data_IF_527632716720
#
_entry.id   IF_527632716720
#
_cell.length_a   1.000
_cell.length_b   1.000
_cell.length_c   1.000
_cell.angle_alpha   90.00
_cell.angle_beta   90.00
_cell.angle_gamma   90.00
#
_symmetry.space_group_name_H-M   'P 1'
#
loop_
_entity.id
_entity.type
_entity.pdbx_description
1 polymer ?
#
# COMPACT_ATOMS: atom_id res chain seq x y z
N UNK A 1 4.66 -23.70 -17.27
CA UNK A 1 4.49 -22.09 -16.67
C UNK A 1 4.72 -20.50 -17.15
N UNK A 2 4.28 -20.82 -18.55
CA UNK A 2 3.82 -19.56 -19.54
C UNK A 2 3.35 -18.52 -19.09
N UNK A 3 1.88 -19.12 -18.36
CA UNK A 3 0.99 -17.82 -17.65
C UNK A 3 1.66 -17.15 -16.66
N UNK A 4 2.53 -17.71 -15.79
CA UNK A 4 3.37 -16.81 -14.79
C UNK A 4 4.43 -15.89 -15.33
N UNK A 5 5.12 -15.86 -16.65
CA UNK A 5 5.86 -15.16 -17.88
C UNK A 5 5.04 -14.14 -18.07
N UNK A 6 4.04 -14.49 -19.06
CA UNK A 6 3.39 -13.45 -19.77
C UNK A 6 2.78 -12.10 -18.58
N UNK A 7 1.83 -13.23 -17.24
CA UNK A 7 1.77 -11.84 -16.17
C UNK A 7 2.71 -11.30 -15.85
N UNK A 8 3.93 -11.73 -15.44
CA UNK A 8 4.86 -10.61 -14.40
C UNK A 8 5.46 -9.56 -16.00
N UNK A 9 5.43 -10.18 -17.13
CA UNK A 9 5.72 -9.25 -18.29
C UNK A 9 4.59 -8.17 -18.46
N UNK A 10 3.50 -8.27 -18.34
CA UNK A 10 2.04 -7.61 -18.66
C UNK A 10 2.21 -6.86 -17.27
N UNK A 11 2.42 -7.36 -16.32
CA UNK A 11 2.63 -6.60 -14.97
C UNK A 11 3.47 -5.16 -14.98
N UNK A 12 4.74 -5.79 -15.56
CA UNK A 12 5.86 -4.53 -15.65
C UNK A 12 5.50 -3.78 -16.24
N UNK A 13 5.21 -4.12 -17.78
CA UNK A 13 4.79 -2.93 -18.59
C UNK A 13 3.63 -1.99 -18.16
N UNK A 14 2.46 -2.50 -17.76
CA UNK A 14 1.53 -1.75 -16.80
C UNK A 14 2.10 -0.73 -15.66
N UNK A 15 3.20 -1.46 -14.88
CA UNK A 15 3.40 -0.70 -13.90
C UNK A 15 4.30 0.65 -14.68
N UNK A 16 5.04 0.31 -15.48
CA UNK A 16 5.88 1.11 -16.67
C UNK A 16 5.29 2.21 -16.91
N UNK A 17 3.95 2.04 -17.58
CA UNK A 17 2.76 3.08 -18.12
C UNK A 17 2.20 3.56 -17.07
N UNK A 18 2.27 3.41 -16.12
CA UNK A 18 1.37 3.91 -14.41
C UNK A 18 2.69 5.13 -14.42
N UNK A 19 3.99 4.89 -14.27
CA UNK A 19 4.91 5.19 -13.56
C UNK A 19 4.93 6.45 -14.66
N UNK A 20 5.13 6.77 -16.18
CA UNK A 20 5.21 6.83 -17.05
C UNK A 20 4.13 8.09 -17.31
N UNK A 21 2.83 7.57 -16.83
CA UNK A 21 1.58 8.65 -17.38
C UNK A 21 1.35 9.54 -16.14
N UNK A 22 1.50 8.77 -14.92
CA UNK A 22 1.54 9.65 -13.94
C UNK A 22 2.52 10.85 -13.63
N UNK A 23 3.28 10.62 -14.06
CA UNK A 23 4.56 11.34 -14.45
C UNK A 23 4.32 13.32 -15.63
N UNK A 24 3.26 12.32 -16.81
CA UNK A 24 3.13 13.34 -17.51
C UNK A 24 1.98 13.99 -16.84
N UNK A 25 0.92 13.41 -16.41
CA UNK A 25 0.03 13.94 -15.65
C UNK A 25 0.24 15.23 -14.23
N UNK A 26 1.86 15.14 -13.93
CA UNK A 26 1.77 15.93 -13.15
C UNK A 26 2.47 17.00 -13.91
N UNK A 27 2.58 17.19 -15.00
CA UNK A 27 3.44 18.73 -15.72
C UNK A 27 1.89 19.67 -15.54
N UNK A 28 0.60 18.65 -15.63
CA UNK A 28 -0.52 19.90 -15.97
C UNK A 28 -1.16 19.54 -14.84
N UNK A 29 -1.34 19.63 -13.56
CA UNK A 29 -2.27 19.48 -12.86
C UNK A 29 -3.53 20.01 -12.91
N UNK A 30 -4.56 18.80 -13.05
CA UNK A 30 -6.08 19.25 -12.77
C UNK A 30 -6.45 18.90 -10.90
N UNK A 31 -6.68 20.44 -10.41
CA UNK A 31 -6.83 20.53 -8.71
C UNK A 31 -8.60 20.01 -9.12
N UNK A 32 -8.89 18.98 -7.93
CA UNK A 32 -10.13 18.72 -7.66
C UNK A 32 -10.78 19.46 -6.56
N UNK A 33 -9.69 19.42 -5.78
CA UNK A 33 -10.11 20.15 -3.79
C UNK A 33 -8.79 20.32 -2.98
N UNK A 34 -8.84 21.56 -2.61
CA UNK A 34 -7.68 21.19 -1.10
C UNK A 34 -7.83 20.14 -0.36
N UNK A 35 -7.04 19.58 0.24
CA UNK A 35 -7.33 18.73 1.49
C UNK A 35 -6.71 19.75 2.23
N UNK A 36 -7.47 19.66 3.46
CA UNK A 36 -7.00 20.34 4.87
C UNK A 36 -5.63 19.92 5.36
N UNK A 37 -4.70 21.02 6.01
CA UNK A 37 -3.32 20.27 6.66
C UNK A 37 -3.42 19.44 7.74
N UNK A 38 -4.61 19.11 7.91
CA UNK A 38 -4.82 17.64 9.08
C UNK A 38 -4.72 16.31 8.91
N UNK A 39 -4.97 16.65 7.15
CA UNK A 39 -4.58 14.85 6.26
C UNK A 39 -3.80 14.75 6.33
N UNK A 40 -2.67 15.76 6.41
CA UNK A 40 -1.37 15.28 6.32
C UNK A 40 -0.82 14.24 7.34
N UNK A 41 -1.25 14.68 8.75
CA UNK A 41 -1.03 13.89 9.66
C UNK A 41 -1.87 12.37 9.52
N UNK A 42 -3.33 12.73 9.37
CA UNK A 42 -4.09 11.05 9.43
C UNK A 42 -3.05 10.83 8.50
N UNK A 43 -2.46 11.03 7.09
CA UNK A 43 -2.21 9.90 5.66
C UNK A 43 -0.66 9.38 6.75
N UNK A 44 0.13 10.25 7.53
CA UNK A 44 0.89 9.93 8.25
C UNK A 44 0.71 8.35 8.83
N UNK A 45 0.20 8.75 9.78
CA UNK A 45 -0.43 7.61 11.06
C UNK A 45 -1.40 6.24 9.79
N UNK A 46 -1.78 6.23 8.79
CA UNK A 46 -2.40 5.35 8.01
C UNK A 46 -1.41 4.70 7.41
N UNK A 47 -0.11 5.37 7.08
CA UNK A 47 0.82 4.90 6.32
C UNK A 47 1.85 3.80 6.93
N UNK A 48 2.50 4.70 8.39
CA UNK A 48 2.66 3.97 9.34
C UNK A 48 1.99 2.63 9.37
N UNK A 49 1.03 2.66 9.96
CA UNK A 49 -0.04 0.92 9.92
C UNK A 49 0.24 -0.01 8.46
N UNK A 50 0.31 1.20 7.46
CA UNK A 50 -0.07 0.31 6.23
C UNK A 50 1.92 -0.29 5.78
N UNK A 51 2.64 0.25 6.02
CA UNK A 51 3.85 -0.28 6.60
C UNK A 51 4.03 -1.14 7.24
N UNK A 52 3.20 -1.64 8.38
CA UNK A 52 3.56 -2.40 9.74
C UNK A 52 3.09 -3.51 8.56
N UNK A 53 1.77 -3.57 8.33
CA UNK A 53 1.11 -4.58 7.51
C UNK A 53 2.01 -5.15 6.38
N UNK A 54 2.69 -4.81 5.83
CA UNK A 54 3.54 -4.57 4.61
C UNK A 54 4.33 -5.53 4.57
N UNK A 55 5.27 -5.48 6.38
CA UNK A 55 6.28 -6.27 6.64
C UNK A 55 5.67 -7.59 7.44
N UNK A 56 4.49 -7.10 7.97
CA UNK A 56 3.80 -8.29 8.59
C UNK A 56 3.79 -9.69 7.38
N UNK A 57 3.41 -8.82 5.51
CA UNK A 57 2.81 -10.24 4.70
C UNK A 57 4.46 -11.13 4.85
N UNK A 58 5.50 -10.46 5.36
CA UNK A 58 7.03 -10.99 4.51
C UNK A 58 7.75 -12.03 5.92
N UNK A 59 7.48 -11.18 6.81
CA UNK A 59 7.71 -11.81 8.16
C UNK A 59 7.07 -13.11 8.98
N UNK A 60 7.67 -14.43 9.10
CA UNK A 60 7.02 -15.21 9.25
C UNK A 60 6.32 -15.11 10.76
N UNK A 61 5.14 -16.21 11.02
CA UNK A 61 4.59 -16.24 12.61
C UNK A 61 4.22 -15.26 13.15
N UNK A 62 4.01 -13.95 12.48
CA UNK A 62 3.70 -12.60 13.39
C UNK A 62 2.20 -13.05 13.80
N UNK A 63 1.87 -12.01 14.85
CA UNK A 63 0.12 -12.18 15.05
C UNK A 63 -0.56 -11.44 14.31
N UNK A 64 -0.26 -10.35 13.44
CA UNK A 64 -1.00 -9.43 12.69
C UNK A 64 -1.13 -10.10 11.37
N UNK A 65 -0.20 -11.05 10.88
CA UNK A 65 -0.92 -11.85 9.28
C UNK A 65 -1.71 -12.71 10.15
N UNK A 66 -1.34 -13.43 11.24
CA UNK A 66 -2.32 -15.12 11.55
C UNK A 66 -3.61 -14.47 11.96
N UNK A 67 -3.81 -13.14 12.49
CA UNK A 67 -5.45 -12.62 12.90
C UNK A 67 -5.98 -11.86 11.26
N UNK A 68 -5.23 -11.28 10.56
CA UNK A 68 -5.61 -10.41 9.63
C UNK A 68 -5.81 -11.42 7.89
N UNK A 69 -4.81 -12.24 7.95
CA UNK A 69 -4.69 -12.91 7.04
C UNK A 69 -4.18 -13.09 5.87
N UNK A 70 -4.61 -11.36 5.26
CA UNK A 70 -4.27 -10.90 3.94
C UNK A 70 -3.49 -9.45 3.88
N UNK A 71 -2.59 -8.90 5.13
CA UNK A 71 -1.87 -7.80 5.59
C UNK A 71 -1.40 -7.15 4.15
N UNK A 72 -0.95 -7.54 3.32
CA UNK A 72 -0.67 -6.97 1.90
C UNK A 72 -1.61 -5.96 1.72
N UNK A 73 -2.71 -6.81 0.96
CA UNK A 73 -4.24 -6.19 0.68
C UNK A 73 -4.64 -4.94 1.71
N UNK A 74 -4.20 -5.57 3.02
CA UNK A 74 -4.78 -4.08 3.81
C UNK A 74 -3.91 -2.69 3.84
N UNK A 75 -2.70 -3.28 3.68
CA UNK A 75 -1.50 -2.18 3.45
C UNK A 75 -1.61 -1.58 2.63
N UNK A 76 -2.26 -1.90 1.33
CA UNK A 76 -2.29 -0.83 -0.41
C UNK A 76 -3.78 -0.41 0.42
N UNK A 77 -4.63 -1.05 0.68
CA UNK A 77 -5.91 -0.12 0.88
C UNK A 77 -5.77 0.75 1.98
N UNK A 78 -5.25 0.85 3.26
CA UNK A 78 -4.99 2.13 3.96
C UNK A 78 -4.17 2.83 3.14
N UNK A 79 -2.57 2.78 2.28
CA UNK A 79 -1.96 3.15 1.60
C UNK A 79 -2.78 4.20 0.57
N UNK A 80 -3.50 3.61 -0.13
CA UNK A 80 -4.29 4.62 -1.02
C UNK A 80 -5.34 5.27 -0.54
N UNK A 81 -5.79 4.97 0.28
CA UNK A 81 -6.56 5.77 0.87
C UNK A 81 -5.98 7.15 2.32
N UNK A 82 -4.91 7.13 2.44
CA UNK A 82 -3.91 7.69 2.95
C UNK A 82 -3.51 8.76 1.65
N UNK A 83 -3.36 8.65 0.70
CA UNK A 83 -3.24 9.23 -0.30
C UNK A 83 -4.28 10.66 -1.15
N UNK A 84 -5.44 9.25 -0.69
CA UNK A 84 -6.57 9.93 -1.09
C UNK A 84 -7.26 11.11 -0.61
N UNK A 85 -6.85 10.89 0.61
CA UNK A 85 -7.05 11.87 1.70
C UNK A 85 -5.92 12.89 1.69
N UNK A 86 -5.05 13.02 1.32
CA UNK A 86 -4.06 13.90 1.43
C UNK A 86 -3.69 14.50 0.03
N UNK A 87 -4.29 13.83 -1.01
CA UNK A 87 -3.96 14.50 -1.99
C UNK A 87 -5.55 15.01 -2.95
N UNK A 88 -5.19 15.75 -3.33
CA UNK A 88 -6.83 16.58 -4.69
C UNK A 88 -6.54 17.05 -5.82
N UNK A 89 -5.71 15.85 -6.41
CA UNK A 89 -5.14 16.20 -8.22
C UNK A 89 -6.27 14.97 -8.39
N UNK A 90 -6.57 15.47 -10.05
CA UNK A 90 -7.29 14.30 -10.64
C UNK A 90 -6.62 12.94 -10.76
N UNK A 91 -5.13 13.44 -11.45
CA UNK A 91 -4.06 12.61 -11.03
C UNK A 91 -3.89 11.09 -10.39
N UNK A 92 -3.82 12.29 -9.28
CA UNK A 92 -3.93 11.16 -7.89
C UNK A 92 -5.35 10.44 -7.25
N UNK A 93 -6.37 10.87 -7.37
CA UNK A 93 -7.92 10.09 -7.53
C UNK A 93 -7.34 9.17 -8.30
N UNK A 94 -7.27 9.19 -9.89
CA UNK A 94 -7.49 7.88 -10.56
C UNK A 94 -6.54 7.01 -10.15
N UNK A 95 -5.23 7.11 -9.77
CA UNK A 95 -4.48 6.25 -9.29
C UNK A 95 -4.71 5.78 -8.26
N UNK A 96 -4.69 6.42 -6.95
CA UNK A 96 -5.05 5.48 -5.49
C UNK A 96 -6.46 5.15 -5.44
N UNK A 97 -7.42 5.91 -6.36
CA UNK A 97 -8.93 5.15 -6.48
C UNK A 97 -8.88 3.84 -7.37
N UNK A 98 -7.99 3.31 -8.46
CA UNK A 98 -7.95 2.38 -9.45
C UNK A 98 -7.36 1.20 -8.21
N UNK A 99 -6.01 1.60 -7.21
CA UNK A 99 -5.51 0.77 -6.30
C UNK A 99 -6.78 0.25 -5.23
N UNK A 100 -7.16 1.21 -4.71
CA UNK A 100 -7.77 0.83 -3.44
C UNK A 100 -9.33 -0.37 -3.99
N UNK A 101 -9.67 0.15 -4.97
CA UNK A 101 -10.38 -0.52 -5.77
C UNK A 101 -10.05 -2.20 -6.10
N UNK A 102 -9.14 -2.09 -6.62
CA UNK A 102 -8.10 -2.95 -6.96
C UNK A 102 -7.94 -3.90 -5.58
N UNK A 103 -7.26 -3.14 -4.51
CA UNK A 103 -6.97 -3.69 -3.24
C UNK A 103 -8.66 -4.63 -2.30
N UNK A 104 -9.34 -3.99 -2.48
CA UNK A 104 -10.75 -4.08 -2.08
C UNK A 104 -11.56 -5.57 -3.09
N UNK A 105 -11.44 -5.46 -4.00
CA UNK A 105 -11.90 -6.54 -4.86
C UNK A 105 -11.11 -7.92 -4.45
N UNK A 106 -9.60 -7.71 -4.61
CA UNK A 106 -8.82 -8.70 -4.06
C UNK A 106 -8.88 -9.34 -3.09
N UNK A 107 -9.20 -8.26 -2.32
CA UNK A 107 -9.13 -8.94 -0.35
C UNK A 107 -10.45 -9.78 -0.59
N UNK A 108 -11.86 -9.29 -0.67
CA UNK A 108 -12.71 -10.11 -1.02
C UNK A 108 -12.63 -11.52 -2.12
N UNK A 109 -12.05 -11.37 -2.97
CA UNK A 109 -11.71 -12.27 -3.59
C UNK A 109 -10.58 -13.45 -2.53
N UNK A 110 -9.72 -12.94 -1.67
CA UNK A 110 -9.28 -13.98 -1.22
C UNK A 110 -9.90 -14.41 0.09
N UNK A 111 -10.50 -13.65 1.19
CA UNK A 111 -11.47 -14.32 1.89
C UNK A 111 -12.45 -15.41 1.65
N UNK A 112 -12.79 -15.16 0.16
CA UNK A 112 -13.67 -16.31 -0.38
C UNK A 112 -12.93 -17.37 -0.92
N UNK A 113 -11.98 -17.10 -1.13
CA UNK A 113 -11.14 -18.47 -1.07
C UNK A 113 -11.32 -18.93 0.18
N UNK A 114 -10.16 -18.91 0.79
CA UNK A 114 -9.90 -19.11 2.27
C UNK A 114 -11.46 -19.53 3.13
N UNK A 115 -12.28 -19.24 2.50
CA UNK A 115 -13.53 -19.99 3.24
C UNK A 115 -13.96 -20.90 2.58
N UNK A 116 -13.80 -21.23 1.63
CA UNK A 116 -13.69 -22.08 0.43
C UNK A 116 -12.41 -23.55 0.59
N UNK A 117 -11.97 -22.98 0.99
CA UNK A 117 -10.68 -24.07 1.47
C UNK A 117 -10.14 -24.36 2.94
N UNK A 118 -11.48 -23.54 3.50
CA UNK A 118 -11.00 -23.66 5.17
C UNK A 118 -9.43 -23.41 5.65
N UNK A 119 -8.68 -22.60 4.74
CA UNK A 119 -7.60 -22.14 5.00
C UNK A 119 -7.52 -21.82 6.67
N UNK A 120 -6.07 -21.97 7.08
CA UNK A 120 -5.74 -22.08 8.45
C UNK A 120 -4.75 -21.11 8.69
N UNK A 121 -4.32 -20.33 9.28
CA UNK A 121 -3.23 -19.48 9.48
C UNK A 121 -2.42 -19.69 10.94
N UNK A 122 -1.18 -20.39 11.06
CA UNK A 122 -0.70 -20.32 12.40
C UNK A 122 -0.57 -19.29 12.92
N UNK A 123 -0.50 -20.03 14.36
CA UNK A 123 -0.82 -18.43 15.46
C UNK A 123 0.61 -18.09 15.87
N UNK A 124 0.94 -16.94 15.43
CA UNK A 124 1.74 -15.86 15.73
C UNK A 124 2.55 -15.51 17.12
N UNK A 125 3.98 -15.37 17.03
CA UNK A 125 4.73 -15.15 18.65
C UNK A 125 4.60 -13.50 18.45
N UNK A 126 5.19 -13.60 19.82
CA UNK A 126 5.53 -11.92 20.50
C UNK A 126 6.83 -11.41 19.62
N UNK A 127 7.57 -12.25 19.49
CA UNK A 127 9.12 -11.83 19.05
C UNK A 127 9.00 -11.72 17.48
N UNK A 128 8.12 -12.34 16.85
CA UNK A 128 7.98 -12.00 15.45
C UNK A 128 7.09 -10.84 14.98
N UNK A 129 6.02 -10.52 16.27
CA UNK A 129 4.99 -9.66 16.03
C UNK A 129 6.03 -8.17 16.37
N UNK A 130 6.58 -8.28 17.50
CA UNK A 130 7.10 -6.66 17.40
C UNK A 130 8.39 -6.92 16.68
N UNK A 131 9.50 -7.80 16.23
CA UNK A 131 9.97 -7.59 14.54
C UNK A 131 9.60 -6.96 13.59
N UNK A 132 7.99 -7.43 13.13
CA UNK A 132 7.66 -6.90 12.20
C UNK A 132 6.96 -5.61 12.74
N UNK A 133 6.70 -5.45 13.67
CA UNK A 133 6.57 -3.65 13.77
C UNK A 133 7.47 -2.86 13.78
N UNK A 134 8.60 -3.15 14.42
CA UNK A 134 9.65 -2.06 14.49
C UNK A 134 10.68 -2.26 13.56
N UNK A 135 10.66 -3.03 12.10
CA UNK A 135 10.63 -3.40 11.10
C UNK A 135 10.18 -2.27 9.98
N UNK A 136 8.68 -1.99 10.02
CA UNK A 136 7.40 -1.62 9.81
C UNK A 136 7.64 0.05 10.08
N UNK A 137 7.93 0.34 10.97
CA UNK A 137 8.32 1.79 11.66
C UNK A 137 9.81 1.67 11.01
N UNK A 138 10.62 1.13 10.88
CA UNK A 138 12.09 1.90 10.73
C UNK A 138 12.04 1.88 9.03
N UNK A 139 11.13 1.08 8.17
CA UNK A 139 11.05 1.15 6.79
C UNK A 139 10.25 2.41 6.42
N UNK A 140 9.47 2.83 7.33
CA UNK A 140 8.08 3.85 6.81
C UNK A 140 8.70 5.09 7.10
N UNK A 141 9.42 5.12 8.65
CA UNK A 141 10.40 6.26 8.29
C UNK A 141 11.72 6.74 7.51
N UNK A 142 12.37 5.76 6.81
CA UNK A 142 13.24 5.72 5.79
C UNK A 142 12.38 5.90 4.80
N UNK A 143 11.37 5.52 4.49
CA UNK A 143 10.72 6.05 3.15
C UNK A 143 9.64 7.41 2.81
N UNK A 144 9.10 7.68 4.60
CA UNK A 144 8.89 9.33 4.25
C UNK A 144 9.65 10.17 4.56
N UNK A 145 11.06 9.78 5.31
CA UNK A 145 11.54 11.26 5.92
C UNK A 145 12.58 11.27 4.45
N UNK A 146 12.90 10.18 3.73
CA UNK A 146 13.79 10.55 2.48
C UNK A 146 13.61 9.61 1.31
N UNK A 147 13.40 8.24 1.19
CA UNK A 147 12.98 7.89 0.23
C UNK A 147 11.98 8.53 -0.99
N UNK A 148 10.91 9.34 -0.17
CA UNK A 148 10.10 9.47 -0.70
C UNK A 148 10.26 10.80 -1.50
N UNK A 149 11.10 11.60 -0.81
CA UNK A 149 11.60 12.62 -1.75
C UNK A 149 12.51 12.50 -2.67
N UNK A 150 13.43 11.15 -3.05
CA UNK A 150 14.39 11.08 -4.03
C UNK A 150 13.42 9.93 -4.83
N UNK A 151 12.53 9.71 -4.70
CA UNK A 151 11.75 8.49 -5.93
C UNK A 151 10.88 9.63 -6.51
N UNK A 152 10.01 10.03 -5.55
CA UNK A 152 8.46 10.94 -6.01
C UNK A 152 8.80 12.28 -6.42
N UNK A 153 9.80 13.01 -5.54
CA UNK A 153 10.10 14.50 -5.62
C UNK A 153 8.91 14.84 -4.10
N UNK A 154 8.24 14.54 -4.06
CA UNK A 154 7.83 15.07 -3.04
C UNK A 154 8.08 14.84 -1.48
N UNK A 155 8.14 15.76 -0.67
CA UNK A 155 8.48 15.49 0.75
C UNK A 155 7.36 15.17 1.50
N UNK A 156 6.55 14.56 2.15
CA UNK A 156 5.51 14.51 2.92
C UNK A 156 5.80 15.05 4.26
N UNK A 157 6.66 15.38 4.89
CA UNK A 157 6.91 16.72 6.29
C UNK A 157 7.77 17.65 6.07
N UNK A 158 8.34 17.90 5.03
CA UNK A 158 9.12 18.86 4.85
C UNK A 158 9.24 20.01 3.73
#
# INVERSE_FOLDING_TARGET
NAWKGIYSVMSIIGFGLIVWGFGLARQEPVLLWTPPAVMRHIAALLTLIAFVLLVATYVPRNAIKSRLHHPMLLSVKLWALAHLLANGKLADVLLFGAFLAWAVACFIAAQKRDRATGAHYPAGTAGATLVTVAAGVVVWAAFAFWLHGVLIGVRPFG
#
